data_IF_282376209534
#
_entry.id   IF_282376209534
#
_cell.length_a   1.000
_cell.length_b   1.000
_cell.length_c   1.000
_cell.angle_alpha   90.00
_cell.angle_beta   90.00
_cell.angle_gamma   90.00
#
_symmetry.space_group_name_H-M   'P 1'
#
loop_
_entity.id
_entity.type
_entity.pdbx_description
1 polymer ?
#
# COMPACT_ATOMS: atom_id res chain seq x y z
N UNK A 1 0.08 16.92 -2.76
CA UNK A 1 -1.04 16.39 -3.29
C UNK A 1 -0.55 14.59 -3.40
N UNK A 2 -1.12 14.25 -2.07
CA UNK A 2 -0.72 12.37 -2.95
C UNK A 2 -2.07 11.77 -2.74
N UNK A 3 -2.45 11.12 -3.44
CA UNK A 3 -3.79 10.74 -4.02
C UNK A 3 -3.85 8.96 -4.65
N UNK A 4 -2.54 8.10 -4.50
CA UNK A 4 -2.84 6.91 -4.61
C UNK A 4 -4.20 6.37 -4.13
N UNK A 5 -4.42 5.44 -4.99
CA UNK A 5 -5.66 4.25 -4.86
C UNK A 5 -5.20 3.44 -3.97
N UNK A 6 -3.63 2.94 -3.81
CA UNK A 6 -3.94 2.18 -3.14
C UNK A 6 -1.95 2.13 -3.43
N UNK A 7 -1.38 2.10 -2.07
CA UNK A 7 -0.14 2.61 -1.90
C UNK A 7 0.49 1.91 -0.38
N UNK A 8 1.41 0.97 -0.58
CA UNK A 8 1.89 0.36 0.45
C UNK A 8 2.43 1.20 1.97
N UNK A 9 3.27 2.00 1.08
CA UNK A 9 3.92 3.11 1.91
C UNK A 9 4.28 4.56 0.55
N UNK A 10 4.01 5.50 1.25
CA UNK A 10 4.03 6.44 0.61
C UNK A 10 5.39 7.55 1.48
N UNK A 11 6.20 8.00 0.42
CA UNK A 11 7.63 8.16 1.03
C UNK A 11 7.79 9.29 0.69
N UNK A 12 7.10 10.02 -0.77
CA UNK A 12 7.39 11.38 -1.30
C UNK A 12 6.32 11.89 -0.26
N UNK A 13 5.66 11.89 0.13
CA UNK A 13 4.56 12.47 1.76
C UNK A 13 5.66 12.65 2.28
N UNK A 14 6.35 11.53 3.04
CA UNK A 14 7.22 12.07 4.50
C UNK A 14 8.40 12.74 4.17
N UNK A 15 8.55 12.60 2.79
CA UNK A 15 10.18 13.41 2.51
C UNK A 15 9.62 14.51 2.03
N UNK A 16 8.30 14.90 1.65
CA UNK A 16 7.92 16.52 1.85
C UNK A 16 7.93 16.55 2.81
N UNK A 17 7.23 16.48 4.64
CA UNK A 17 7.29 16.89 5.68
C UNK A 17 8.76 16.95 6.44
N UNK A 18 9.17 15.85 5.91
CA UNK A 18 10.76 15.79 6.85
C UNK A 18 11.70 17.13 6.41
N UNK A 19 11.56 17.03 4.86
CA UNK A 19 11.91 19.04 4.62
C UNK A 19 11.42 20.12 4.81
N UNK A 20 10.71 19.85 5.82
CA UNK A 20 10.05 20.91 6.81
C UNK A 20 10.76 21.13 7.93
N UNK A 21 11.87 21.29 7.60
CA UNK A 21 12.54 22.32 9.15
C UNK A 21 12.95 23.27 9.36
N UNK A 22 12.23 24.23 10.50
CA UNK A 22 12.54 25.26 11.14
C UNK A 22 13.71 26.08 11.15
N UNK A 23 14.86 24.79 10.81
CA UNK A 23 16.07 26.12 11.34
C UNK A 23 16.54 26.39 9.81
N UNK A 24 15.85 25.46 8.82
CA UNK A 24 16.50 26.47 7.84
C UNK A 24 15.93 27.08 7.19
N UNK A 25 16.46 28.43 6.64
CA UNK A 25 16.46 29.89 6.44
C UNK A 25 15.35 28.98 4.80
N UNK A 26 14.48 30.22 4.81
CA UNK A 26 13.13 30.49 4.16
C UNK A 26 12.07 28.77 3.75
N UNK A 27 12.63 28.00 4.95
CA UNK A 27 11.61 26.76 4.85
C UNK A 27 10.36 27.54 5.78
N UNK A 28 8.82 26.92 5.01
CA UNK A 28 7.66 27.48 5.68
C UNK A 28 7.50 26.08 5.90
N UNK A 29 6.30 26.09 6.90
CA UNK A 29 6.04 24.80 7.79
C UNK A 29 4.21 24.59 6.25
N UNK A 30 3.98 23.65 6.52
CA UNK A 30 3.39 22.55 5.06
C UNK A 30 2.69 21.66 5.73
N UNK A 31 1.55 21.27 4.86
CA UNK A 31 1.08 20.42 5.26
C UNK A 31 0.70 19.50 3.68
N UNK A 32 0.20 17.83 3.93
CA UNK A 32 0.02 17.08 3.16
C UNK A 32 -1.46 16.93 3.02
N UNK A 33 -2.08 16.70 1.77
CA UNK A 33 -3.22 16.05 1.01
C UNK A 33 -2.97 14.70 1.29
N UNK A 34 -3.00 13.84 1.82
CA UNK A 34 -3.02 11.96 1.75
C UNK A 34 -4.39 11.31 1.59
N UNK A 35 -3.79 10.37 1.00
CA UNK A 35 -5.06 9.52 0.77
C UNK A 35 -5.09 8.79 1.86
N UNK A 36 -6.41 8.19 1.90
CA UNK A 36 -6.40 7.18 3.47
C UNK A 36 -5.84 5.66 2.95
N UNK A 37 -5.67 5.26 1.45
CA UNK A 37 -5.43 4.43 1.24
C UNK A 37 -3.79 4.26 1.01
N UNK A 38 -3.10 5.24 1.47
CA UNK A 38 -1.60 4.80 1.64
C UNK A 38 -0.98 4.81 3.14
N UNK A 39 0.05 4.14 2.90
CA UNK A 39 0.06 3.33 4.38
C UNK A 39 0.18 4.68 5.08
N UNK A 40 1.22 5.80 4.97
CA UNK A 40 2.02 7.17 5.22
C UNK A 40 0.85 7.78 6.03
N UNK A 41 -0.31 7.27 5.54
CA UNK A 41 -1.82 7.92 6.66
C UNK A 41 -2.16 7.20 7.75
N UNK A 42 -1.18 6.48 7.93
CA UNK A 42 -1.04 5.69 9.88
C UNK A 42 -0.35 6.10 10.45
N UNK A 43 1.11 7.06 9.85
CA UNK A 43 1.86 7.70 10.33
C UNK A 43 1.47 9.30 10.78
N UNK A 44 1.35 10.02 9.69
CA UNK A 44 0.86 11.50 9.74
C UNK A 44 -0.53 12.10 9.87
N UNK A 45 -0.41 12.14 11.29
CA UNK A 45 -1.66 12.24 11.84
C UNK A 45 -2.37 13.77 11.42
N UNK A 46 -1.84 14.22 11.15
CA UNK A 46 -1.85 15.65 11.12
C UNK A 46 -2.54 16.44 9.86
N UNK A 47 -1.70 15.08 8.97
CA UNK A 47 -1.98 14.89 7.24
C UNK A 47 -4.03 15.65 7.40
N UNK A 48 -3.72 16.38 5.61
CA UNK A 48 -5.46 15.75 5.11
C UNK A 48 -5.64 15.27 4.48
N UNK A 49 -6.48 14.22 5.29
CA UNK A 49 -6.73 12.34 5.15
C UNK A 49 -8.00 13.07 4.37
N UNK A 50 -7.71 12.15 2.99
CA UNK A 50 -9.26 11.92 2.04
C UNK A 50 -9.78 10.84 1.38
N UNK A 51 -10.16 10.56 1.03
CA UNK A 51 -10.72 9.07 0.36
C UNK A 51 -10.37 9.82 -0.91
N UNK A 52 -9.37 8.85 -2.13
CA UNK A 52 -9.26 9.91 -3.17
C UNK A 52 -9.65 9.25 -4.41
N UNK A 53 -11.47 8.41 -3.87
CA UNK A 53 -12.46 8.26 -4.66
C UNK A 53 -13.88 9.06 -4.69
N UNK A 54 -13.32 10.80 -3.87
CA UNK A 54 -14.08 11.59 -3.81
C UNK A 54 -13.62 12.52 -4.38
N UNK A 55 -13.68 13.19 -5.34
CA UNK A 55 -13.54 14.21 -6.11
C UNK A 55 -14.07 15.65 -5.41
N UNK A 56 -15.20 15.91 -5.18
CA UNK A 56 -15.05 16.89 -4.05
C UNK A 56 -14.57 17.16 -2.48
N UNK A 57 -14.29 16.34 -2.13
CA UNK A 57 -13.77 16.22 -0.76
C UNK A 57 -12.00 16.36 -1.18
N UNK A 58 -11.50 15.76 -1.85
CA UNK A 58 -10.36 16.17 -2.70
C UNK A 58 -9.94 17.45 -2.89
N UNK A 59 -10.89 17.98 -3.79
CA UNK A 59 -11.14 19.25 -3.96
C UNK A 59 -11.30 20.22 -2.93
N UNK A 60 -12.05 20.12 -1.59
CA UNK A 60 -12.34 20.85 -0.72
C UNK A 60 -10.99 20.69 0.33
N UNK A 61 -10.30 19.46 0.16
CA UNK A 61 -9.00 18.93 0.75
C UNK A 61 -7.82 20.57 0.26
N UNK A 62 -7.91 20.24 -0.85
CA UNK A 62 -6.95 21.08 -1.66
C UNK A 62 -7.10 22.84 -1.37
N UNK A 63 -8.03 22.91 -0.96
CA UNK A 63 -8.22 24.46 -0.72
C UNK A 63 -8.25 24.37 0.61
N UNK A 64 -8.30 23.91 1.35
CA UNK A 64 -7.93 23.61 3.31
C UNK A 64 -6.53 23.69 2.98
N UNK A 65 -5.96 22.69 2.55
CA UNK A 65 -4.63 23.07 2.31
C UNK A 65 -3.56 24.48 2.03
N UNK A 66 -4.26 25.16 1.09
CA UNK A 66 -4.10 26.50 0.23
C UNK A 66 -4.01 27.67 1.65
N UNK A 67 -5.15 26.92 2.09
CA UNK A 67 -5.50 28.01 3.19
C UNK A 67 -4.72 28.18 4.17
N UNK A 68 -4.38 26.99 4.87
CA UNK A 68 -3.64 26.69 5.49
C UNK A 68 -2.06 27.10 5.72
N UNK A 69 -1.38 26.82 4.15
CA UNK A 69 -0.26 27.68 3.75
C UNK A 69 -0.25 29.09 3.80
N UNK A 70 -1.38 29.72 3.63
CA UNK A 70 -1.31 31.41 3.36
C UNK A 70 -1.74 31.58 4.97
N UNK A 71 -1.73 31.48 5.68
CA UNK A 71 -1.88 31.79 7.20
C UNK A 71 -3.32 31.99 7.34
N UNK A 72 -4.50 31.56 6.48
CA UNK A 72 -5.68 31.72 6.62
C UNK A 72 -6.59 31.34 7.40
N UNK A 73 -6.18 30.00 7.99
CA UNK A 73 -6.91 29.28 9.03
C UNK A 73 -5.98 29.27 10.27
N UNK A 74 -4.74 28.87 10.12
CA UNK A 74 -3.98 29.00 11.24
C UNK A 74 -2.32 29.60 11.16
N UNK A 75 -2.63 30.10 12.63
CA UNK A 75 -1.06 31.44 12.55
C UNK A 75 0.14 30.38 12.27
N UNK A 76 1.14 31.44 11.98
CA UNK A 76 2.17 30.52 11.87
C UNK A 76 3.18 29.72 12.70
N UNK A 77 3.19 29.88 13.77
CA UNK A 77 3.32 29.00 14.77
C UNK A 77 2.38 27.64 15.12
N UNK A 78 1.24 27.75 14.96
CA UNK A 78 0.52 26.95 14.75
C UNK A 78 0.37 25.98 13.40
N UNK A 79 1.14 26.06 12.47
CA UNK A 79 1.68 25.44 11.38
C UNK A 79 3.14 24.72 11.73
N UNK A 80 3.89 25.58 12.11
CA UNK A 80 4.82 24.81 12.71
C UNK A 80 4.44 23.73 13.76
N UNK A 81 3.86 23.79 15.08
CA UNK A 81 3.02 22.73 15.88
C UNK A 81 2.60 21.30 14.91
N UNK A 82 1.83 22.10 13.84
CA UNK A 82 1.23 20.54 12.79
C UNK A 82 2.80 19.70 12.23
N UNK A 83 3.39 21.17 11.99
CA UNK A 83 4.55 20.20 10.69
C UNK A 83 5.58 19.46 11.34
N UNK A 84 5.74 19.86 12.49
CA UNK A 84 6.76 19.51 13.42
C UNK A 84 5.72 18.11 14.55
N UNK A 85 5.12 18.13 14.02
CA UNK A 85 4.07 16.54 15.26
C UNK A 85 4.82 15.82 14.09
N UNK A 86 3.93 15.84 13.08
CA UNK A 86 4.43 15.18 11.65
C UNK A 86 5.74 14.87 11.28
N UNK A 87 6.70 15.68 11.42
CA UNK A 87 8.44 15.51 11.39
C UNK A 87 8.64 14.90 12.42
N UNK A 88 8.65 14.58 13.71
CA UNK A 88 8.55 13.92 14.71
C UNK A 88 8.44 12.47 14.42
N UNK A 89 7.07 12.12 14.31
CA UNK A 89 6.67 10.83 14.22
C UNK A 89 7.67 10.20 12.88
N UNK A 90 7.83 10.92 11.59
CA UNK A 90 8.87 10.67 10.70
C UNK A 90 10.15 9.77 11.73
N UNK A 91 11.01 10.52 12.54
CA UNK A 91 12.07 10.49 12.52
C UNK A 91 12.18 9.88 13.70
N UNK A 92 10.79 9.56 14.80
CA UNK A 92 11.07 8.23 15.48
C UNK A 92 10.22 6.69 14.92
N UNK A 93 10.05 6.98 13.63
CA UNK A 93 9.84 5.70 13.16
C UNK A 93 10.67 6.05 11.29
N UNK A 94 11.83 5.67 11.72
CA UNK A 94 13.15 6.36 10.57
C UNK A 94 13.01 4.65 10.20
N UNK A 95 13.85 4.22 8.68
CA UNK A 95 14.18 3.36 8.08
C UNK A 95 15.24 2.62 8.93
N UNK A 96 15.90 2.94 10.08
CA UNK A 96 16.74 2.61 10.59
C UNK A 96 16.26 1.59 12.02
N UNK A 97 14.85 2.49 12.49
CA UNK A 97 13.70 2.04 13.42
C UNK A 97 13.28 0.76 12.94
N UNK A 98 12.64 0.66 11.47
CA UNK A 98 12.08 -0.01 11.03
C UNK A 98 13.11 -1.48 10.91
N UNK A 99 14.28 -1.26 10.12
CA UNK A 99 15.47 -1.95 10.20
C UNK A 99 15.82 -2.91 11.40
N UNK A 100 15.53 -2.22 12.62
CA UNK A 100 15.82 -2.65 13.92
C UNK A 100 14.82 -3.56 14.09
N UNK A 101 13.25 -2.75 14.58
CA UNK A 101 12.23 -3.68 14.58
C UNK A 101 11.72 -5.00 13.71
N UNK A 102 12.33 -5.09 12.60
CA UNK A 102 11.83 -6.43 12.02
C UNK A 102 13.26 -6.95 12.13
N UNK A 103 14.34 -7.08 12.34
CA UNK A 103 15.25 -7.45 12.52
C UNK A 103 15.01 -8.75 14.37
N UNK A 104 14.50 -7.68 15.44
CA UNK A 104 14.53 -8.23 16.49
C UNK A 104 13.31 -8.94 16.70
N UNK A 105 12.01 -8.75 15.57
CA UNK A 105 10.96 -9.75 14.93
C UNK A 105 11.36 -11.30 14.61
N UNK A 106 12.29 -10.79 13.78
CA UNK A 106 12.47 -12.27 13.17
C UNK A 106 13.94 -13.16 14.40
N UNK A 107 14.77 -12.55 15.03
CA UNK A 107 15.48 -12.98 16.12
C UNK A 107 14.57 -13.50 17.68
N UNK A 108 13.20 -12.53 17.62
CA UNK A 108 12.08 -12.77 18.59
C UNK A 108 11.21 -13.07 17.94
N UNK A 109 10.74 -14.63 17.37
CA UNK A 109 9.50 -14.25 16.39
C UNK A 109 8.23 -14.26 17.79
N UNK A 110 7.45 -13.12 18.09
CA UNK A 110 6.03 -13.22 18.84
C UNK A 110 6.18 -14.70 18.75
N UNK A 111 5.44 -15.08 20.08
CA UNK A 111 5.22 -16.44 20.51
C UNK A 111 3.31 -16.24 19.95
N UNK A 112 3.20 -16.21 19.00
CA UNK A 112 1.85 -15.33 18.55
C UNK A 112 1.71 -15.17 17.42
N UNK A 113 2.94 -14.89 16.44
CA UNK A 113 2.94 -14.40 15.08
C UNK A 113 3.30 -15.91 14.28
N UNK A 114 2.13 -16.64 14.01
CA UNK A 114 1.92 -17.34 13.27
C UNK A 114 1.99 -16.47 11.73
N UNK A 115 3.29 -16.75 11.38
CA UNK A 115 3.34 -16.66 9.92
C UNK A 115 2.55 -17.78 9.40
N UNK A 116 1.57 -16.84 8.62
CA UNK A 116 0.36 -17.94 7.87
C UNK A 116 0.88 -18.40 6.75
N UNK A 117 2.14 -19.26 6.77
CA UNK A 117 2.26 -20.19 5.70
C UNK A 117 1.28 -21.27 5.58
N UNK A 118 0.50 -20.70 4.53
CA UNK A 118 -0.38 -21.60 3.64
C UNK A 118 0.04 -23.52 4.40
N UNK A 119 -1.06 -23.70 5.28
CA UNK A 119 -0.86 -25.19 5.73
C UNK A 119 -0.74 -25.93 4.56
N UNK A 120 0.66 -26.76 4.61
CA UNK A 120 0.88 -27.47 2.97
C UNK A 120 -0.08 -28.17 3.06
N UNK A 121 -1.15 -28.58 4.30
CA UNK A 121 -2.27 -29.78 4.22
C UNK A 121 -3.80 -28.62 4.16
N UNK A 122 -3.89 -27.35 4.41
CA UNK A 122 -4.42 -26.39 3.49
C UNK A 122 -4.75 -26.37 1.67
N UNK A 123 -3.41 -26.28 1.43
CA UNK A 123 -3.31 -26.10 0.36
C UNK A 123 -3.72 -27.41 -0.29
N UNK A 124 -3.37 -28.72 0.10
CA UNK A 124 -4.08 -30.01 -0.06
C UNK A 124 -5.28 -30.39 -0.46
N UNK A 125 -5.88 -30.00 1.00
CA UNK A 125 -7.47 -29.98 0.83
C UNK A 125 -8.11 -29.13 -0.29
N UNK A 126 -7.81 -27.90 -0.56
CA UNK A 126 -8.10 -26.60 -1.02
C UNK A 126 -8.26 -27.29 -2.84
N UNK A 127 -7.28 -28.02 -3.15
CA UNK A 127 -7.10 -28.49 -4.33
C UNK A 127 -8.20 -29.14 -4.79
N UNK A 128 -8.25 -30.73 -4.16
CA UNK A 128 -9.44 -31.87 -4.85
C UNK A 128 -10.85 -31.27 -4.06
N UNK A 129 -11.27 -30.44 -3.39
CA UNK A 129 -12.41 -31.25 -2.35
C UNK A 129 -13.31 -29.24 -3.11
N UNK A 130 -12.48 -28.32 -3.42
CA UNK A 130 -13.13 -27.40 -3.99
C UNK A 130 -13.16 -26.93 -5.14
N UNK A 131 -12.44 -27.90 -5.82
CA UNK A 131 -11.98 -27.44 -7.65
C UNK A 131 -13.71 -28.54 -8.27
N UNK A 132 -13.64 -29.43 -7.23
CA UNK A 132 -14.52 -30.55 -7.82
C UNK A 132 -16.32 -29.77 -7.27
N UNK A 133 -16.29 -29.32 -6.29
CA UNK A 133 -17.60 -28.59 -5.91
C UNK A 133 -18.00 -27.18 -6.61
N UNK A 134 -16.98 -26.99 -7.12
CA UNK A 134 -16.87 -25.21 -8.06
C UNK A 134 -17.68 -25.73 -9.24
N UNK A 135 -17.26 -27.21 -9.86
CA UNK A 135 -17.20 -27.67 -11.26
C UNK A 135 -18.99 -28.36 -10.99
N UNK A 136 -19.25 -28.84 -10.14
CA UNK A 136 -20.27 -29.08 -9.35
C UNK A 136 -21.31 -28.65 -9.08
N UNK A 137 -21.43 -27.36 -8.58
CA UNK A 137 -22.11 -26.39 -8.47
C UNK A 137 -22.95 -25.69 -9.78
N UNK A 138 -24.02 -25.24 -9.39
CA UNK A 138 -25.31 -24.50 -10.18
C UNK A 138 -24.58 -24.56 -11.52
N UNK A 139 -25.45 -24.75 -12.46
CA UNK A 139 -25.27 -24.91 -14.35
C UNK A 139 -25.98 -23.53 -14.35
N UNK A 140 -24.53 -23.26 -15.24
CA UNK A 140 -24.14 -21.63 -15.42
C UNK A 140 -22.71 -21.20 -16.07
N UNK A 141 -22.81 -20.45 -16.65
CA UNK A 141 -21.24 -19.82 -17.30
C UNK A 141 -19.90 -19.55 -15.98
N UNK A 142 -19.48 -20.58 -16.33
CA UNK A 142 -18.17 -20.28 -15.35
C UNK A 142 -17.08 -19.87 -15.62
N UNK A 143 -16.62 -18.70 -14.94
CA UNK A 143 -15.43 -18.05 -15.32
C UNK A 143 -14.06 -18.03 -14.39
N UNK A 144 -12.89 -18.44 -14.73
CA UNK A 144 -11.77 -18.75 -13.94
C UNK A 144 -10.75 -17.39 -14.41
N UNK A 145 -10.30 -16.90 -13.58
CA UNK A 145 -9.46 -15.97 -13.60
C UNK A 145 -7.71 -16.43 -12.82
N UNK A 146 -7.13 -16.25 -13.90
CA UNK A 146 -5.44 -16.79 -14.04
C UNK A 146 -4.46 -16.15 -14.22
N UNK A 147 -3.55 -16.04 -13.40
CA UNK A 147 -2.52 -15.16 -13.27
C UNK A 147 -2.25 -16.04 -14.78
N UNK A 148 -0.86 -15.39 -15.65
CA UNK A 148 0.00 -15.77 -16.26
C UNK A 148 1.46 -16.36 -16.40
N UNK A 149 2.08 -15.32 -15.41
CA UNK A 149 3.35 -15.75 -14.85
C UNK A 149 2.99 -16.67 -13.38
N UNK A 150 4.02 -17.44 -13.40
CA UNK A 150 3.43 -18.29 -12.35
C UNK A 150 2.32 -19.19 -11.82
N UNK A 151 1.79 -18.79 -12.81
CA UNK A 151 0.30 -19.83 -12.96
C UNK A 151 0.07 -20.54 -14.34
N UNK A 152 0.04 -20.06 -15.38
CA UNK A 152 0.18 -20.86 -16.83
C UNK A 152 1.24 -21.14 -17.51
N UNK A 153 2.52 -19.89 -16.83
CA UNK A 153 3.81 -20.29 -17.45
C UNK A 153 4.47 -20.25 -15.96
N UNK A 154 5.88 -20.96 -16.10
CA UNK A 154 7.14 -21.02 -15.11
C UNK A 154 7.38 -19.29 -14.99
N UNK A 155 8.15 -18.94 -14.04
CA UNK A 155 9.13 -17.36 -14.25
C UNK A 155 10.00 -17.53 -15.02
N UNK A 156 10.16 -16.53 -16.16
CA UNK A 156 11.28 -16.71 -17.18
C UNK A 156 12.22 -15.28 -16.88
N UNK A 157 13.34 -15.34 -16.61
CA UNK A 157 14.21 -14.14 -16.97
C UNK A 157 14.01 -13.17 -17.76
N UNK A 158 13.60 -13.42 -18.93
CA UNK A 158 13.49 -12.66 -19.98
C UNK A 158 12.00 -12.63 -20.19
N UNK A 159 10.92 -11.50 -20.38
CA UNK A 159 9.99 -11.63 -20.70
C UNK A 159 8.95 -12.23 -22.41
N UNK A 160 10.43 -11.90 -23.35
CA UNK A 160 9.81 -12.53 -24.44
C UNK A 160 10.16 -14.30 -24.43
N UNK A 161 10.26 -14.63 -23.36
CA UNK A 161 10.86 -16.30 -23.32
C UNK A 161 9.16 -16.99 -22.74
N UNK A 162 8.52 -16.03 -22.06
CA UNK A 162 7.43 -16.48 -21.42
C UNK A 162 5.90 -17.15 -22.23
N UNK A 163 6.44 -17.50 -23.37
CA UNK A 163 5.43 -17.94 -24.50
C UNK A 163 4.83 -19.16 -23.55
N UNK A 164 3.64 -19.21 -23.89
CA UNK A 164 2.54 -20.70 -23.58
C UNK A 164 3.46 -22.08 -24.17
N UNK A 165 3.08 -22.94 -22.98
CA UNK A 165 3.52 -24.09 -23.34
C UNK A 165 2.81 -25.20 -24.11
N UNK A 166 3.54 -26.06 -25.09
CA UNK A 166 2.47 -26.67 -26.11
C UNK A 166 1.57 -27.34 -24.73
N UNK A 167 1.73 -28.01 -23.57
CA UNK A 167 0.72 -28.56 -22.62
C UNK A 167 -0.03 -27.57 -21.94
N UNK A 168 -0.08 -26.65 -22.04
CA UNK A 168 -1.12 -25.07 -21.21
C UNK A 168 -1.85 -24.63 -22.52
N UNK A 169 -1.31 -24.76 -23.81
CA UNK A 169 -2.49 -24.49 -25.09
C UNK A 169 -3.60 -25.90 -25.06
N UNK A 170 -2.81 -26.60 -24.90
CA UNK A 170 -3.83 -28.43 -24.87
C UNK A 170 -4.44 -28.19 -23.88
N UNK A 171 -4.19 -28.06 -22.55
CA UNK A 171 -5.41 -28.22 -21.34
C UNK A 171 -6.19 -27.14 -21.41
N UNK A 172 -5.77 -25.66 -22.19
CA UNK A 172 -6.85 -24.77 -22.58
C UNK A 172 -7.57 -24.73 -23.07
N UNK A 173 -7.54 -25.63 -24.30
CA UNK A 173 -8.56 -25.93 -25.13
C UNK A 173 -9.28 -26.86 -25.07
N UNK A 174 -9.18 -27.96 -23.62
CA UNK A 174 -9.87 -28.72 -23.65
C UNK A 174 -11.00 -28.02 -22.52
N UNK A 175 -10.44 -26.84 -21.71
CA UNK A 175 -11.73 -26.47 -20.91
C UNK A 175 -12.88 -25.47 -21.99
N UNK A 176 -12.22 -25.17 -23.39
CA UNK A 176 -13.15 -24.98 -24.07
C UNK A 176 -14.30 -25.57 -24.73
#
# INVERSE_FOLDING_TARGET
>A
LVTPLIDGMNLVAKEFIAAKDRSIDKVVPGTVVLSELAGAAQELFDAIVVNPYDDDAVADAIAIGLELTRGNRLGEDQRWEVTERMRQAIIENDSAAWGRSMLAELENPSKGTRIARPERLAMQYLQDHFAAKFFESREGLKALFLDYDGTLREFEARPEDAVPTEQTLQTLHSLA
#
